data_IF_609334396281
#
_entry.id   IF_609334396281
#
_cell.length_a   1.000
_cell.length_b   1.000
_cell.length_c   1.000
_cell.angle_alpha   90.00
_cell.angle_beta   90.00
_cell.angle_gamma   90.00
#
_symmetry.space_group_name_H-M   'P 1'
#
loop_
_entity.id
_entity.type
_entity.pdbx_description
1 polymer ?
#
# COMPACT_ATOMS: atom_id res chain seq x y z
N UNK A 1 79.14 -10.59 5.01
CA UNK A 1 79.06 -11.42 6.17
C UNK A 1 77.54 -11.77 6.85
N UNK A 2 76.95 -12.57 6.92
CA UNK A 2 75.71 -12.80 7.54
C UNK A 2 75.94 -12.54 9.17
N UNK A 3 75.16 -12.14 10.31
CA UNK A 3 73.55 -12.53 10.29
C UNK A 3 72.78 -11.64 11.36
N UNK A 4 71.32 -11.60 11.88
CA UNK A 4 70.85 -11.51 13.01
C UNK A 4 70.07 -10.12 13.10
N UNK A 5 68.70 -9.55 12.90
CA UNK A 5 67.51 -9.82 13.69
C UNK A 5 66.40 -9.88 12.99
N UNK A 6 65.15 -10.22 13.75
CA UNK A 6 64.19 -10.13 13.54
C UNK A 6 63.25 -10.60 12.60
N UNK A 7 62.69 -11.80 12.21
CA UNK A 7 61.30 -12.20 11.44
C UNK A 7 59.87 -12.60 12.94
N UNK A 8 59.70 -11.30 13.70
CA UNK A 8 58.43 -11.69 14.47
C UNK A 8 57.31 -10.59 14.56
N UNK A 9 56.88 -10.96 12.95
CA UNK A 9 55.65 -9.95 12.69
C UNK A 9 54.70 -10.58 11.43
N UNK A 10 54.03 -12.80 11.41
CA UNK A 10 53.48 -12.80 10.42
C UNK A 10 52.86 -13.64 11.18
N UNK A 11 52.40 -13.51 12.23
CA UNK A 11 51.31 -14.46 12.87
C UNK A 11 50.35 -13.34 13.86
N UNK A 12 49.19 -12.70 13.01
CA UNK A 12 47.80 -12.64 13.66
C UNK A 12 47.25 -11.70 12.20
N UNK A 13 47.07 -11.92 11.29
CA UNK A 13 46.00 -11.55 10.18
C UNK A 13 45.40 -11.91 9.33
N UNK A 14 45.38 -13.24 9.62
CA UNK A 14 44.39 -13.85 8.75
C UNK A 14 42.52 -14.52 9.48
N UNK A 15 42.47 -13.94 10.65
CA UNK A 15 41.21 -14.23 11.32
C UNK A 15 40.05 -13.17 11.31
N UNK A 16 39.92 -12.10 10.76
CA UNK A 16 39.49 -10.82 10.76
C UNK A 16 39.47 -10.50 9.22
N UNK A 17 37.99 -10.38 8.88
CA UNK A 17 37.31 -9.93 7.31
C UNK A 17 37.30 -10.39 6.41
N UNK A 18 36.70 -11.48 6.48
CA UNK A 18 35.59 -12.12 5.23
C UNK A 18 33.84 -11.66 5.89
N UNK A 19 33.57 -10.88 6.05
CA UNK A 19 32.44 -10.55 5.97
C UNK A 19 31.75 -10.77 4.66
N UNK A 20 31.17 -11.67 4.30
CA UNK A 20 30.70 -12.60 3.51
C UNK A 20 29.09 -11.37 3.01
N UNK A 21 29.08 -10.39 2.58
CA UNK A 21 27.86 -9.69 1.77
C UNK A 21 27.04 -10.57 1.00
N UNK A 22 26.02 -11.07 1.88
CA UNK A 22 24.88 -12.26 1.01
C UNK A 22 24.39 -11.63 0.17
N UNK A 23 24.48 -13.01 -0.98
CA UNK A 23 23.60 -12.07 -2.09
C UNK A 23 22.03 -11.17 -2.27
N UNK A 24 21.55 -11.02 -2.89
CA UNK A 24 20.15 -10.22 -2.55
C UNK A 24 19.08 -11.80 -2.66
N UNK A 25 19.44 -12.91 -3.50
CA UNK A 25 18.25 -13.72 -3.35
C UNK A 25 18.75 -14.78 -2.21
N UNK A 26 20.16 -14.72 -1.73
CA UNK A 26 19.86 -15.17 -0.60
C UNK A 26 19.62 -14.52 0.71
N UNK A 27 19.23 -13.11 0.50
CA UNK A 27 18.93 -12.14 1.89
C UNK A 27 17.42 -12.35 1.78
N UNK A 28 16.49 -12.31 0.58
CA UNK A 28 15.13 -12.62 0.41
C UNK A 28 14.78 -13.68 0.54
N UNK A 29 15.52 -14.60 0.44
CA UNK A 29 15.10 -16.69 1.28
C UNK A 29 15.21 -16.06 2.48
N UNK A 30 15.75 -15.50 3.32
CA UNK A 30 16.08 -15.56 4.60
C UNK A 30 15.16 -14.74 5.28
N UNK A 31 14.90 -14.00 4.36
CA UNK A 31 13.62 -12.76 5.03
C UNK A 31 12.15 -13.57 4.84
N UNK A 32 12.37 -14.42 3.54
CA UNK A 32 10.84 -15.21 3.47
C UNK A 32 10.91 -16.56 4.61
N UNK A 33 11.71 -16.82 5.21
CA UNK A 33 12.09 -18.04 6.10
C UNK A 33 11.37 -17.58 7.46
N UNK A 34 11.84 -16.15 7.51
CA UNK A 34 10.92 -15.49 9.02
C UNK A 34 10.15 -15.33 9.14
N UNK A 35 9.05 -14.91 7.63
CA UNK A 35 7.82 -15.17 7.95
C UNK A 35 7.35 -16.72 7.82
N UNK A 36 7.60 -17.61 7.18
CA UNK A 36 7.41 -19.08 7.65
C UNK A 36 7.22 -19.14 9.25
N UNK A 37 8.70 -19.01 9.86
CA UNK A 37 9.04 -19.48 11.01
C UNK A 37 8.11 -18.73 12.52
N UNK A 38 6.73 -17.74 11.79
CA UNK A 38 6.16 -17.24 12.20
C UNK A 38 4.96 -17.41 11.99
N UNK A 39 4.30 -17.68 10.69
CA UNK A 39 3.06 -18.43 10.14
C UNK A 39 2.79 -19.68 10.70
N UNK A 40 4.22 -20.29 10.64
CA UNK A 40 3.96 -21.98 10.92
C UNK A 40 3.40 -22.09 12.14
N UNK A 41 2.87 -21.29 12.94
CA UNK A 41 2.68 -21.69 14.85
C UNK A 41 1.18 -21.80 14.12
N UNK A 42 0.69 -22.54 15.39
CA UNK A 42 -0.49 -22.68 15.94
C UNK A 42 -1.18 -21.54 16.04
N UNK A 43 -0.56 -20.26 16.65
CA UNK A 43 -1.12 -19.21 17.16
C UNK A 43 -0.25 -18.08 16.64
N UNK A 44 -0.42 -17.11 15.43
CA UNK A 44 0.21 -16.28 14.95
C UNK A 44 0.81 -14.57 15.56
N UNK A 45 1.94 -14.55 15.94
CA UNK A 45 2.27 -13.70 17.06
C UNK A 45 2.13 -12.15 16.26
N UNK A 46 0.97 -11.37 15.74
CA UNK A 46 0.28 -10.51 15.19
C UNK A 46 1.79 -9.28 15.56
N UNK A 47 2.09 -9.41 16.94
CA UNK A 47 3.47 -7.72 17.24
C UNK A 47 4.51 -8.43 16.56
N UNK A 48 5.14 -9.52 16.60
CA UNK A 48 5.86 -10.25 15.58
C UNK A 48 6.21 -9.68 13.92
N UNK A 49 4.82 -10.67 13.38
CA UNK A 49 4.41 -10.16 12.11
C UNK A 49 4.44 -8.93 12.15
N UNK A 50 3.94 -8.06 12.64
CA UNK A 50 4.01 -6.10 12.44
C UNK A 50 5.22 -6.02 12.32
N UNK A 51 5.62 -6.12 13.65
CA UNK A 51 7.51 -5.51 13.27
C UNK A 51 8.35 -6.15 11.75
N UNK A 52 8.10 -7.53 11.65
CA UNK A 52 8.44 -7.67 10.55
C UNK A 52 8.52 -7.05 9.21
N UNK A 53 7.07 -7.07 9.20
CA UNK A 53 6.64 -6.39 7.85
C UNK A 53 7.00 -4.95 7.84
N UNK A 54 7.63 -3.87 8.35
CA UNK A 54 7.35 -2.93 8.45
C UNK A 54 8.52 -2.12 7.37
N UNK A 55 9.41 -3.31 7.21
CA UNK A 55 10.35 -2.97 5.68
C UNK A 55 10.22 -3.78 4.64
N UNK A 56 8.91 -4.39 4.80
CA UNK A 56 8.03 -5.14 3.30
C UNK A 56 8.35 -6.40 3.65
N UNK A 57 7.07 -7.44 2.93
CA UNK A 57 6.48 -8.32 3.25
C UNK A 57 7.76 -9.23 1.88
N UNK A 58 7.80 -10.81 2.35
CA UNK A 58 8.45 -11.66 1.07
C UNK A 58 6.87 -11.97 0.23
N UNK A 59 6.88 -11.73 -1.41
CA UNK A 59 6.18 -11.73 -2.02
C UNK A 59 4.90 -12.90 -1.76
N UNK A 60 5.57 -14.39 -1.34
CA UNK A 60 4.78 -15.49 -1.48
C UNK A 60 3.54 -15.42 -0.39
N UNK A 61 4.30 -14.36 0.56
CA UNK A 61 3.22 -14.85 1.98
C UNK A 61 2.84 -13.41 2.21
N UNK A 62 2.97 -12.43 1.35
CA UNK A 62 1.96 -10.68 1.20
C UNK A 62 0.33 -11.63 1.59
N UNK A 63 0.35 -11.96 0.45
CA UNK A 63 -1.59 -12.19 1.11
C UNK A 63 -1.94 -12.43 2.22
N UNK A 64 -1.49 -13.78 2.60
CA UNK A 64 -1.73 -14.49 4.05
C UNK A 64 -1.50 -13.51 5.46
N UNK A 65 -0.12 -12.54 4.89
CA UNK A 65 0.44 -11.67 6.57
C UNK A 65 -1.02 -10.70 6.34
N UNK A 66 -1.10 -9.72 4.71
CA UNK A 66 -2.31 -8.84 4.84
C UNK A 66 -3.37 -9.17 5.83
N UNK A 67 -3.70 -10.48 4.96
CA UNK A 67 -5.33 -11.26 6.21
C UNK A 67 -5.33 -10.95 7.34
N UNK A 68 -4.31 -11.07 7.97
CA UNK A 68 -3.87 -11.58 9.29
C UNK A 68 -3.51 -9.89 9.65
N UNK A 69 -2.80 -9.38 9.56
CA UNK A 69 -2.70 -7.69 9.99
C UNK A 69 -4.01 -7.05 10.53
N UNK A 70 -4.67 -6.95 9.03
CA UNK A 70 -5.70 -6.40 8.97
C UNK A 70 -6.56 -6.74 9.69
N UNK A 71 -6.57 -8.09 10.10
CA UNK A 71 -7.90 -8.52 11.29
C UNK A 71 -9.20 -9.88 10.53
N UNK A 72 -8.88 -9.71 8.97
CA UNK A 72 -9.80 -10.22 8.19
C UNK A 72 -9.78 -12.04 8.59
N UNK A 73 -8.61 -12.73 8.63
CA UNK A 73 -8.31 -13.95 9.70
C UNK A 73 -7.67 -14.10 10.45
N UNK A 74 -8.17 -15.23 11.95
CA UNK A 74 -8.05 -15.17 13.38
C UNK A 74 -6.20 -15.39 13.43
N UNK A 75 -5.50 -15.35 14.34
CA UNK A 75 -4.23 -15.75 14.43
C UNK A 75 -4.22 -17.29 14.22
N UNK A 76 -5.45 -18.02 14.91
CA UNK A 76 -5.12 -19.13 15.35
C UNK A 76 -4.97 -19.69 14.02
N UNK A 77 -4.35 -20.69 13.51
CA UNK A 77 -4.12 -21.44 12.41
C UNK A 77 -5.55 -22.34 12.15
N UNK A 78 -5.83 -23.03 13.02
CA UNK A 78 -7.12 -23.62 13.11
C UNK A 78 -8.12 -23.29 12.74
N UNK A 79 -8.63 -22.30 12.81
CA UNK A 79 -9.81 -21.50 12.50
C UNK A 79 -9.60 -20.69 11.28
N UNK A 80 -8.90 -20.33 10.74
CA UNK A 80 -8.65 -19.45 9.54
C UNK A 80 -8.81 -20.00 8.26
N UNK A 81 -9.29 -21.50 7.97
CA UNK A 81 -10.10 -21.90 6.94
C UNK A 81 -11.35 -21.85 6.90
N UNK A 82 -12.15 -22.20 8.10
CA UNK A 82 -13.66 -21.92 8.06
C UNK A 82 -14.42 -20.27 8.47
N UNK A 83 -13.30 -19.82 9.09
CA UNK A 83 -13.30 -18.18 8.80
C UNK A 83 -13.76 -17.53 7.65
N UNK A 84 -12.36 -17.91 6.54
CA UNK A 84 -12.50 -17.65 5.27
C UNK A 84 -13.59 -18.25 4.54
N UNK A 85 -14.55 -19.47 4.54
CA UNK A 85 -15.31 -19.91 4.49
C UNK A 85 -16.46 -18.94 4.24
N UNK A 86 -16.55 -19.22 5.91
CA UNK A 86 -17.98 -18.04 6.36
C UNK A 86 -18.14 -16.82 5.89
N UNK A 87 -16.70 -15.63 5.84
CA UNK A 87 -16.72 -14.74 5.44
C UNK A 87 -16.85 -14.10 3.78
N UNK A 88 -16.47 -15.53 3.29
CA UNK A 88 -16.55 -15.41 1.91
C UNK A 88 -17.93 -15.77 1.34
N UNK A 89 -18.61 -16.87 1.85
CA UNK A 89 -20.44 -17.20 1.81
C UNK A 89 -20.76 -16.10 2.03
N UNK A 90 -20.89 -15.16 3.65
CA UNK A 90 -21.39 -13.75 3.69
C UNK A 90 -21.62 -12.85 2.98
N UNK A 91 -20.16 -12.24 2.30
CA UNK A 91 -20.44 -11.65 1.47
C UNK A 91 -20.45 -12.49 0.13
N UNK A 92 -20.92 -13.63 -0.72
CA UNK A 92 -21.90 -13.99 -1.70
C UNK A 92 -23.01 -13.54 -1.66
N UNK A 93 -23.62 -14.33 -0.39
CA UNK A 93 -25.12 -13.61 0.30
C UNK A 93 -25.66 -12.63 0.33
N UNK A 94 -24.84 -11.85 0.78
CA UNK A 94 -25.25 -10.26 1.02
C UNK A 94 -25.17 -9.30 -0.54
N UNK A 95 -23.89 -9.75 -1.16
CA UNK A 95 -23.75 -8.75 -2.63
C UNK A 95 -24.87 -9.50 -3.67
N UNK A 96 -25.69 -10.70 -3.65
CA UNK A 96 -26.26 -11.36 -4.63
C UNK A 96 -27.56 -10.53 -3.99
N UNK A 97 -28.30 -10.76 -2.62
CA UNK A 97 -29.82 -10.11 -2.13
C UNK A 97 -29.48 -8.25 -2.29
N UNK A 98 -28.22 -8.10 -2.25
CA UNK A 98 -28.38 -6.35 -2.74
C UNK A 98 -28.84 -6.02 -3.92
N UNK A 99 -28.19 -7.01 -5.04
CA UNK A 99 -28.65 -6.25 -6.59
C UNK A 99 -29.68 -7.48 -7.18
N UNK A 100 -30.08 -8.54 -6.77
CA UNK A 100 -31.59 -9.15 -7.25
C UNK A 100 -32.22 -8.20 -7.65
N UNK A 101 -32.60 -7.54 -7.02
CA UNK A 101 -33.93 -6.03 -7.15
C UNK A 101 -33.99 -5.10 -8.24
N UNK A 102 -32.28 -5.36 -8.89
CA UNK A 102 -32.26 -4.26 -9.85
C UNK A 102 -31.67 -2.81 -8.80
N UNK A 103 -31.24 -1.71 -9.71
CA UNK A 103 -30.61 -0.81 -8.99
C UNK A 103 -31.49 0.49 -8.98
N UNK A 104 -31.54 1.03 -7.67
CA UNK A 104 -32.61 2.77 -7.47
C UNK A 104 -31.50 3.18 -8.74
N UNK A 105 -32.05 4.54 -9.32
CA UNK A 105 -31.85 5.86 -9.89
C UNK A 105 -30.55 6.29 -9.47
N UNK A 106 -29.88 6.18 -8.28
CA UNK A 106 -28.79 6.77 -7.45
C UNK A 106 -27.87 6.02 -7.57
N UNK A 107 -27.99 4.35 -7.72
CA UNK A 107 -27.36 3.11 -7.64
C UNK A 107 -26.75 3.01 -9.13
N UNK A 108 -28.08 3.23 -9.98
CA UNK A 108 -27.53 2.96 -10.98
C UNK A 108 -26.49 4.48 -11.99
N UNK A 109 -26.26 5.74 -11.56
CA UNK A 109 -25.55 7.05 -11.54
C UNK A 109 -24.12 6.29 -11.30
N UNK A 110 -24.46 5.62 -9.80
CA UNK A 110 -23.00 5.15 -9.17
C UNK A 110 -22.43 4.42 -9.75
N UNK A 111 -23.32 3.11 -10.58
CA UNK A 111 -22.44 1.96 -11.02
C UNK A 111 -21.75 2.70 -12.32
N UNK A 112 -22.37 3.68 -13.29
CA UNK A 112 -21.85 4.48 -14.43
C UNK A 112 -20.50 5.13 -13.97
N UNK A 113 -20.18 5.80 -12.86
CA UNK A 113 -19.44 6.38 -12.89
C UNK A 113 -18.54 5.53 -12.26
N UNK A 114 -18.53 4.30 -11.44
CA UNK A 114 -17.58 3.21 -11.23
C UNK A 114 -16.93 2.79 -12.79
N UNK A 115 -18.01 2.27 -13.53
CA UNK A 115 -17.31 1.63 -14.74
C UNK A 115 -16.48 2.81 -15.35
N UNK A 116 -16.97 4.33 -15.48
CA UNK A 116 -16.06 5.51 -16.15
C UNK A 116 -14.50 4.99 -15.11
N UNK A 117 -14.90 5.20 -14.05
CA UNK A 117 -13.36 5.26 -13.10
C UNK A 117 -12.42 3.45 -13.63
N UNK A 118 -13.20 2.43 -13.32
CA UNK A 118 -12.63 1.42 -13.62
C UNK A 118 -11.75 1.37 -15.59
N UNK A 119 -12.36 2.08 -16.07
CA UNK A 119 -11.43 2.27 -17.80
C UNK A 119 -10.61 3.14 -17.56
N UNK A 120 -10.04 3.92 -16.22
CA UNK A 120 -9.38 4.86 -16.56
C UNK A 120 -8.13 3.97 -14.96
N UNK A 121 -8.25 3.18 -15.09
CA UNK A 121 -7.06 2.28 -14.21
C UNK A 121 -5.79 2.34 -14.72
N UNK A 122 -4.43 1.96 -14.43
CA UNK A 122 -3.26 2.23 -14.98
C UNK A 122 -2.98 1.10 -15.70
N UNK A 123 -2.82 0.97 -17.02
CA UNK A 123 -2.19 -0.08 -18.16
C UNK A 123 -1.38 -0.99 -17.67
N UNK A 124 -0.20 -0.31 -16.42
CA UNK A 124 0.85 -1.20 -16.36
C UNK A 124 0.12 -2.81 -15.41
N UNK A 125 -0.93 -2.82 -15.53
CA UNK A 125 -1.61 -4.11 -14.70
C UNK A 125 -3.21 -4.54 -15.61
N UNK A 126 -2.51 -5.40 -17.09
CA UNK A 126 -3.39 -5.67 -17.93
C UNK A 126 -4.33 -6.63 -17.24
N UNK A 127 -4.43 -7.48 -16.47
CA UNK A 127 -5.37 -7.91 -16.07
C UNK A 127 -6.91 -7.14 -15.19
N UNK A 128 -6.11 -5.91 -14.92
CA UNK A 128 -7.55 -5.15 -14.67
C UNK A 128 -8.21 -4.64 -15.71
N UNK A 129 -8.05 -4.89 -17.35
CA UNK A 129 -9.24 -4.49 -18.51
C UNK A 129 -9.84 -6.09 -18.52
N UNK A 130 -9.34 -7.17 -18.20
CA UNK A 130 -10.14 -8.37 -18.56
C UNK A 130 -11.40 -8.44 -18.05
N UNK A 131 -12.74 -8.79 -18.66
CA UNK A 131 -13.73 -8.75 -18.60
C UNK A 131 -14.30 -9.27 -17.07
N UNK A 132 -13.87 -10.57 -16.56
CA UNK A 132 -13.98 -11.02 -15.42
C UNK A 132 -13.63 -9.69 -14.17
N UNK A 133 -12.63 -9.51 -14.23
CA UNK A 133 -12.00 -8.61 -12.96
C UNK A 133 -12.78 -7.30 -13.33
N UNK A 134 -13.25 -6.89 -14.48
CA UNK A 134 -13.97 -5.16 -14.85
C UNK A 134 -15.59 -5.38 -13.74
N UNK A 135 -15.72 -7.00 -14.23
CA UNK A 135 -17.11 -7.46 -13.18
C UNK A 135 -16.87 -7.56 -12.09
N UNK A 136 -15.96 -8.05 -11.24
CA UNK A 136 -16.11 -8.11 -9.95
C UNK A 136 -15.42 -6.60 -9.02
N UNK A 137 -14.95 -6.00 -10.01
CA UNK A 137 -14.53 -4.81 -9.34
C UNK A 137 -15.85 -3.94 -9.20
N UNK A 138 -16.47 -4.05 -10.86
CA UNK A 138 -17.68 -3.25 -10.19
C UNK A 138 -19.02 -3.63 -9.62
N UNK A 139 -18.65 -5.43 -9.01
CA UNK A 139 -20.03 -5.19 -7.93
C UNK A 139 -19.62 -5.39 -6.70
N UNK A 140 -18.22 -5.64 -6.43
CA UNK A 140 -17.64 -5.17 -5.62
C UNK A 140 -17.72 -3.85 -5.09
N UNK A 141 -17.45 -2.34 -5.76
CA UNK A 141 -17.53 -1.23 -5.43
C UNK A 141 -19.11 -0.59 -5.14
N UNK A 142 -19.73 -1.53 -6.18
CA UNK A 142 -21.39 -1.24 -6.23
C UNK A 142 -21.74 -1.71 -4.75
N UNK A 143 -21.40 -2.78 -4.08
CA UNK A 143 -21.90 -3.64 -3.13
C UNK A 143 -21.66 -2.71 -2.07
N UNK A 144 -20.38 -2.55 -1.47
CA UNK A 144 -19.72 -1.15 -0.73
C UNK A 144 -20.90 0.11 -0.72
N UNK A 145 -20.80 0.62 -2.09
CA UNK A 145 -21.47 1.98 -1.92
C UNK A 145 -22.85 1.87 -2.00
N UNK A 146 -23.19 0.96 -1.80
CA UNK A 146 -25.14 0.89 -1.48
C UNK A 146 -25.00 0.34 0.23
N UNK A 147 -23.82 -0.05 0.41
CA UNK A 147 -24.30 -0.34 2.05
C UNK A 147 -23.10 0.47 2.77
N UNK A 148 -22.66 1.98 2.64
CA UNK A 148 -22.48 2.57 2.82
C UNK A 148 -23.05 4.26 2.21
N UNK A 149 -24.33 5.04 2.75
CA UNK A 149 -24.76 5.43 1.60
C UNK A 149 -24.44 7.21 2.05
N UNK A 150 -23.46 7.12 3.25
CA UNK A 150 -22.87 8.34 3.38
C UNK A 150 -21.65 8.59 3.10
N UNK A 151 -20.96 7.21 2.38
CA UNK A 151 -19.91 7.47 1.28
C UNK A 151 -20.19 7.27 -0.28
N UNK A 152 -21.18 6.48 -0.20
CA UNK A 152 -21.44 6.19 -1.52
C UNK A 152 -20.16 5.32 -2.50
N UNK A 153 -19.96 5.75 -3.63
CA UNK A 153 -19.12 5.91 -4.63
C UNK A 153 -17.97 7.11 -4.52
N UNK A 154 -17.24 6.78 -4.74
CA UNK A 154 -16.12 8.38 -4.59
C UNK A 154 -14.76 7.88 -5.31
N UNK A 155 -14.63 8.98 -6.25
CA UNK A 155 -13.39 8.78 -7.56
C UNK A 155 -12.26 8.66 -6.53
N UNK A 156 -11.41 7.27 -6.67
CA UNK A 156 -10.58 7.27 -6.06
C UNK A 156 -10.45 5.72 -5.49
N UNK A 157 -11.59 5.64 -4.62
CA UNK A 157 -12.16 3.84 -4.03
C UNK A 157 -11.32 2.70 -5.62
N UNK A 158 -11.48 3.41 -6.67
CA UNK A 158 -11.54 2.16 -7.40
C UNK A 158 -10.00 1.51 -7.72
N UNK A 159 -9.33 2.31 -7.67
CA UNK A 159 -7.44 2.59 -7.07
C UNK A 159 -7.23 1.83 -6.08
N UNK A 160 -8.33 1.93 -4.70
CA UNK A 160 -8.13 1.08 -3.33
C UNK A 160 -8.00 0.05 -3.29
N UNK A 161 -8.92 -0.53 -4.19
CA UNK A 161 -9.21 -1.97 -4.56
C UNK A 161 -8.15 -2.58 -5.38
N UNK A 162 -7.60 -1.97 -6.36
CA UNK A 162 -5.94 -2.73 -6.82
C UNK A 162 -4.82 -3.57 -6.64
N UNK A 163 -4.35 -3.05 -5.47
CA UNK A 163 -3.18 -3.58 -4.37
C UNK A 163 -4.04 -4.83 -3.75
N UNK A 164 -5.11 -5.28 -3.33
CA UNK A 164 -5.49 -6.11 -3.13
C UNK A 164 -6.00 -7.31 -3.92
N UNK A 165 -6.38 -6.82 -5.25
CA UNK A 165 -6.37 -7.31 -6.25
C UNK A 165 -5.03 -8.16 -7.11
N UNK A 166 -4.02 -7.37 -7.01
CA UNK A 166 -2.96 -8.02 -6.94
C UNK A 166 -2.15 -9.26 -5.99
N UNK A 167 -2.25 -8.33 -5.17
CA UNK A 167 -1.92 -9.32 -3.87
C UNK A 167 -2.46 -10.80 -3.76
N UNK A 168 -3.31 -10.41 -3.97
CA UNK A 168 -4.65 -11.83 -3.83
C UNK A 168 -4.72 -12.78 -4.75
N UNK A 169 -4.76 -12.08 -6.26
CA UNK A 169 -4.14 -13.15 -7.46
C UNK A 169 -3.09 -13.70 -7.37
N UNK A 170 -1.85 -13.52 -6.84
CA UNK A 170 -0.78 -13.90 -6.89
C UNK A 170 -0.78 -14.38 -6.01
N UNK A 171 -1.59 -15.17 -5.05
CA UNK A 171 -1.61 -16.29 -4.27
C UNK A 171 -2.03 -17.49 -5.20
N UNK A 172 -2.57 -17.09 -6.04
CA UNK A 172 -3.08 -18.58 -7.47
C UNK A 172 -2.09 -18.38 -8.20
N UNK A 173 -2.12 -17.13 -8.64
CA UNK A 173 -0.67 -17.11 -10.00
C UNK A 173 0.45 -16.14 -9.75
N UNK A 174 1.59 -16.65 -9.37
CA UNK A 174 2.57 -15.88 -8.84
C UNK A 174 3.09 -15.39 -9.96
N UNK A 175 2.88 -13.46 -9.71
CA UNK A 175 3.76 -12.98 -10.19
C UNK A 175 3.85 -12.37 -11.92
N UNK A 176 2.09 -12.82 -12.42
CA UNK A 176 1.80 -12.54 -13.89
C UNK A 176 0.37 -11.43 -14.12
N UNK A 177 0.62 -10.18 -14.13
CA UNK A 177 0.29 -8.76 -14.64
C UNK A 177 -0.67 -9.37 -16.11
N UNK A 178 -0.54 -10.66 -16.40
CA UNK A 178 -1.20 -11.19 -17.56
C UNK A 178 -2.54 -11.26 -17.43
N UNK A 179 -3.35 -10.51 -18.78
CA UNK A 179 -4.51 -10.74 -18.87
C UNK A 179 -4.85 -12.60 -19.04
N UNK A 180 -4.14 -13.11 -19.28
CA UNK A 180 -4.30 -14.86 -19.85
C UNK A 180 -4.63 -15.61 -18.04
N UNK A 181 -3.85 -14.84 -17.17
CA UNK A 181 -3.94 -15.76 -15.95
C UNK A 181 -5.23 -15.58 -15.07
N UNK A 182 -6.18 -14.46 -15.62
CA UNK A 182 -7.85 -14.62 -15.43
C UNK A 182 -8.80 -15.62 -16.27
N UNK A 183 -7.98 -16.42 -17.41
CA UNK A 183 -8.84 -17.21 -17.95
C UNK A 183 -8.69 -18.26 -17.57
N UNK A 184 -8.16 -18.81 -16.78
CA UNK A 184 -7.76 -20.10 -15.77
C UNK A 184 -8.45 -20.36 -14.62
N UNK A 185 -8.82 -19.08 -14.34
CA UNK A 185 -9.50 -18.95 -13.14
C UNK A 185 -11.27 -19.24 -12.89
N UNK A 186 -11.59 -20.24 -12.22
CA UNK A 186 -13.22 -20.97 -11.86
C UNK A 186 -13.69 -19.59 -11.78
N UNK A 187 -15.55 -19.61 -11.77
CA UNK A 187 -16.20 -18.65 -10.93
C UNK A 187 -16.44 -18.60 -9.27
N UNK A 188 -16.04 -19.87 -9.15
CA UNK A 188 -15.85 -19.91 -7.60
C UNK A 188 -14.37 -19.44 -7.02
N UNK A 189 -13.63 -19.07 -7.49
CA UNK A 189 -12.27 -18.58 -6.90
C UNK A 189 -12.34 -17.33 -7.29
N UNK A 190 -13.11 -16.59 -8.49
CA UNK A 190 -13.33 -15.15 -8.35
C UNK A 190 -14.41 -14.82 -7.81
N UNK A 191 -15.65 -15.51 -7.06
CA UNK A 191 -16.14 -15.22 -6.24
C UNK A 191 -15.17 -15.13 -4.58
N UNK A 192 -14.39 -16.04 -4.65
CA UNK A 192 -13.68 -16.11 -3.39
C UNK A 192 -12.51 -15.04 -3.52
N UNK A 193 -11.84 -14.63 -4.45
CA UNK A 193 -11.09 -13.72 -5.16
C UNK A 193 -11.90 -12.10 -4.08
N UNK A 194 -13.32 -11.82 -5.15
CA UNK A 194 -13.76 -11.08 -5.10
C UNK A 194 -14.49 -10.81 -2.96
N UNK A 195 -14.96 -11.64 -2.69
CA UNK A 195 -14.94 -11.41 -0.83
C UNK A 195 -13.61 -11.11 -0.26
N UNK A 196 -12.30 -11.86 -0.75
CA UNK A 196 -11.45 -11.46 -0.26
C UNK A 196 -10.77 -9.55 -0.29
N UNK A 197 -11.29 -9.46 -1.54
CA UNK A 197 -10.68 -8.10 -1.45
C UNK A 197 -12.02 -6.91 -1.29
N UNK A 198 -13.21 -7.37 -1.22
CA UNK A 198 -14.08 -6.76 -0.63
C UNK A 198 -13.76 -6.01 0.92
N UNK A 199 -13.66 -7.65 1.69
CA UNK A 199 -13.53 -7.71 3.03
C UNK A 199 -11.92 -6.61 3.64
N UNK A 200 -10.72 -7.10 2.98
CA UNK A 200 -10.06 -6.10 2.91
C UNK A 200 -10.10 -4.46 2.51
N UNK A 201 -10.72 -4.13 1.53
CA UNK A 201 -11.23 -2.91 1.41
C UNK A 201 -12.12 -2.43 2.15
N UNK A 202 -13.06 -2.95 2.61
CA UNK A 202 -13.58 -2.09 3.92
C UNK A 202 -13.03 -1.94 4.95
N UNK A 203 -12.34 -2.65 5.42
CA UNK A 203 -10.66 -2.57 6.57
C UNK A 203 -10.87 -1.16 6.23
N UNK A 204 -9.78 -1.07 5.12
CA UNK A 204 -8.96 0.23 4.54
C UNK A 204 -9.98 1.27 4.43
N UNK A 205 -10.68 1.64 3.89
CA UNK A 205 -11.95 2.60 4.13
C UNK A 205 -12.37 2.69 5.63
N UNK A 206 -12.74 1.81 6.40
CA UNK A 206 -13.17 2.14 7.66
C UNK A 206 -11.60 3.03 8.18
N UNK A 207 -10.54 2.83 7.70
CA UNK A 207 -9.62 2.98 8.93
C UNK A 207 -9.07 4.96 8.25
N UNK A 208 -9.68 5.38 6.86
CA UNK A 208 -9.74 6.40 6.37
C UNK A 208 -11.08 7.16 6.05
N UNK A 209 -12.61 6.92 6.89
CA UNK A 209 -13.57 6.87 6.76
C UNK A 209 -14.06 8.20 6.17
N UNK A 210 -13.41 9.38 6.98
CA UNK A 210 -13.61 10.63 6.77
C UNK A 210 -12.64 11.36 5.50
N UNK A 211 -11.77 10.73 4.60
CA UNK A 211 -11.47 10.97 3.45
C UNK A 211 -12.66 10.50 2.39
N UNK A 212 -13.91 9.93 2.40
CA UNK A 212 -14.79 9.46 1.68
C UNK A 212 -16.24 10.12 1.64
N UNK A 213 -16.31 10.65 3.43
CA UNK A 213 -17.41 10.90 3.16
C UNK A 213 -17.93 12.53 2.53
N UNK A 214 -18.91 12.84 2.66
CA UNK A 214 -19.57 14.58 1.83
C UNK A 214 -18.64 15.04 2.35
N UNK A 215 -17.78 16.07 1.37
CA UNK A 215 -17.41 17.16 1.69
C UNK A 215 -15.40 16.54 1.42
N UNK A 216 -15.35 15.29 1.90
CA UNK A 216 -13.72 14.89 2.05
C UNK A 216 -13.51 15.41 3.00
N UNK A 217 -13.55 15.84 4.61
CA UNK A 217 -13.29 16.52 5.71
C UNK A 217 -12.10 15.93 6.16
N UNK A 218 -11.38 14.37 5.94
CA UNK A 218 -10.58 14.11 6.20
C UNK A 218 -9.25 14.16 5.39
N UNK A 219 -9.72 14.67 3.81
CA UNK A 219 -8.93 15.02 3.12
C UNK A 219 -8.10 16.38 3.76
N UNK A 220 -9.38 17.11 3.49
CA UNK A 220 -9.10 18.43 4.35
C UNK A 220 -7.96 19.13 5.72
N UNK A 221 -8.21 17.91 6.39
CA UNK A 221 -7.69 17.82 7.59
C UNK A 221 -6.07 17.43 7.41
N UNK A 222 -5.69 16.77 6.42
CA UNK A 222 -4.90 15.38 5.93
C UNK A 222 -3.55 16.46 5.18
N UNK A 223 -4.12 18.01 4.26
CA UNK A 223 -4.10 18.44 3.51
C UNK A 223 -3.44 19.81 4.21
N UNK A 224 -3.80 20.28 5.45
CA UNK A 224 -3.65 21.47 6.51
C UNK A 224 -2.52 20.82 7.26
N UNK A 225 -2.41 19.33 7.95
CA UNK A 225 -1.68 19.09 8.46
C UNK A 225 -0.17 18.54 7.54
N UNK A 226 -0.33 18.56 6.65
CA UNK A 226 0.74 18.26 5.80
C UNK A 226 1.79 19.94 5.63
N UNK A 227 0.97 20.99 5.19
CA UNK A 227 1.49 22.46 5.52
C UNK A 227 2.31 22.18 6.59
N UNK A 228 1.91 21.92 7.81
CA UNK A 228 2.03 22.28 9.05
C UNK A 228 3.25 21.83 9.19
N UNK A 229 3.51 20.24 8.87
CA UNK A 229 4.51 19.30 8.47
C UNK A 229 5.52 19.97 7.89
N UNK A 230 5.44 20.66 6.36
CA UNK A 230 6.63 21.16 5.76
C UNK A 230 6.86 22.43 6.16
N UNK A 231 6.22 23.31 6.60
CA UNK A 231 6.57 24.14 7.51
C UNK A 231 7.85 23.34 8.76
N UNK A 232 7.10 22.81 9.20
CA UNK A 232 8.40 22.67 10.47
C UNK A 232 9.48 21.68 10.14
N UNK A 233 9.59 20.80 9.26
CA UNK A 233 10.30 20.03 8.45
C UNK A 233 11.02 20.47 7.25
N UNK A 234 10.83 21.14 6.59
CA UNK A 234 10.93 21.31 5.25
C UNK A 234 10.79 23.06 5.00
N UNK A 235 11.11 23.74 5.68
CA UNK A 235 10.79 25.27 5.41
C UNK A 235 11.24 25.93 4.28
N UNK A 236 12.02 25.41 3.77
CA UNK A 236 12.62 26.08 2.30
C UNK A 236 11.54 26.07 0.99
N UNK A 237 11.23 24.51 1.44
CA UNK A 237 10.05 24.37 0.05
C UNK A 237 8.50 25.05 0.61
N UNK A 238 8.28 24.65 2.29
CA UNK A 238 6.87 26.04 2.26
C UNK A 238 7.49 27.45 1.88
N UNK A 239 8.63 27.60 2.35
CA UNK A 239 8.30 29.24 1.60
C UNK A 239 8.49 29.86 0.22
N UNK A 240 9.15 28.34 -0.56
CA UNK A 240 8.57 28.43 -2.06
C UNK A 240 7.13 28.75 -2.23
N UNK A 241 6.66 27.20 -1.85
CA UNK A 241 5.01 27.38 -2.30
C UNK A 241 4.46 28.90 -1.54
N UNK A 242 4.41 29.25 -1.29
CA UNK A 242 4.19 30.50 -0.57
C UNK A 242 4.08 31.90 -1.61
N UNK A 243 5.65 31.80 -2.06
CA UNK A 243 6.32 32.46 -3.18
C UNK A 243 5.66 32.36 -4.44
N UNK A 244 4.97 31.30 -4.98
CA UNK A 244 4.69 30.93 -6.43
C UNK A 244 2.57 31.29 -5.83
N UNK A 245 2.30 30.92 -4.52
CA UNK A 245 1.18 30.77 -4.32
C UNK A 245 0.12 29.29 -4.32
N UNK A 246 1.07 28.50 -4.35
CA UNK A 246 0.55 26.96 -4.67
C UNK A 246 -0.01 26.55 -3.33
N UNK A 247 -1.11 26.17 -3.66
CA UNK A 247 -1.76 25.21 -2.59
C UNK A 247 -1.67 23.76 -2.02
N UNK A 248 -1.71 23.13 -1.50
CA UNK A 248 -1.06 21.80 -1.69
C UNK A 248 -2.49 21.14 -1.85
N UNK A 249 -3.53 21.48 -1.77
CA UNK A 249 -4.92 20.62 -2.54
C UNK A 249 -4.71 20.74 -4.17
N UNK A 250 -3.79 21.22 -4.80
CA UNK A 250 -3.67 21.10 -6.38
C UNK A 250 -2.68 19.99 -6.71
N UNK A 251 -2.11 19.56 -5.99
CA UNK A 251 -0.96 17.90 -5.76
C UNK A 251 -1.69 16.99 -5.13
N UNK A 252 -1.50 17.27 -3.60
CA UNK A 252 -1.75 16.24 -2.40
C UNK A 252 -2.74 15.88 -2.40
N UNK A 253 -3.97 16.29 -2.99
CA UNK A 253 -5.30 15.59 -3.04
C UNK A 253 -5.46 14.34 -3.42
N UNK A 254 -4.55 14.10 -4.35
CA UNK A 254 -4.66 12.81 -5.28
C UNK A 254 -3.40 11.65 -4.32
N UNK A 255 -3.17 12.53 -3.62
CA UNK A 255 -1.76 11.83 -2.58
C UNK A 255 -2.41 10.56 -1.41
N UNK A 256 -3.60 11.81 -0.95
CA UNK A 256 -4.02 11.38 0.11
C UNK A 256 -5.59 9.91 -0.55
N UNK A 257 -6.40 10.82 -1.36
CA UNK A 257 -7.27 10.00 -1.71
C UNK A 257 -7.22 8.89 -2.26
N UNK A 258 -5.87 8.47 -2.78
CA UNK A 258 -5.19 7.23 -3.51
C UNK A 258 -4.03 6.36 -2.38
N UNK A 259 -4.05 6.96 -1.17
CA UNK A 259 -2.51 6.79 -0.54
C UNK A 259 -1.43 6.30 -0.98
N UNK A 260 -0.65 7.08 -1.84
CA UNK A 260 0.20 7.32 -3.05
C UNK A 260 0.21 6.29 -3.81
N UNK A 261 -0.78 5.39 -4.13
CA UNK A 261 -0.35 4.20 -4.81
C UNK A 261 -0.29 4.97 -6.57
N UNK A 262 -0.41 6.33 -6.77
CA UNK A 262 -0.57 6.72 -8.29
C UNK A 262 0.77 7.36 -8.47
N UNK A 263 1.43 7.64 -7.58
CA UNK A 263 2.95 7.79 -7.16
C UNK A 263 4.05 7.13 -7.62
N UNK A 264 3.65 5.61 -7.77
CA UNK A 264 4.78 4.97 -7.58
C UNK A 264 4.43 3.80 -8.46
N UNK A 265 5.36 2.74 -8.93
CA UNK A 265 5.11 1.46 -9.34
C UNK A 265 4.16 0.54 -8.57
N UNK A 266 3.19 -0.54 -8.93
CA UNK A 266 2.62 -1.04 -8.09
C UNK A 266 3.17 -2.06 -7.52
N UNK A 267 5.06 -2.31 -7.68
CA UNK A 267 5.58 -3.48 -7.06
C UNK A 267 5.80 -2.50 -5.70
N UNK A 268 6.08 -1.39 -5.75
CA UNK A 268 6.84 -0.47 -5.00
C UNK A 268 5.71 0.47 -3.70
N UNK A 269 4.78 0.30 -4.38
CA UNK A 269 3.53 0.34 -3.61
C UNK A 269 2.81 -0.40 -2.74
N UNK A 270 3.13 -2.03 -2.75
CA UNK A 270 2.62 -2.71 -2.12
C UNK A 270 3.53 -2.95 -0.75
N UNK A 271 5.16 -2.39 -1.31
CA UNK A 271 6.13 -2.41 0.14
C UNK A 271 5.58 -0.94 0.75
N UNK A 272 5.37 -0.11 0.27
CA UNK A 272 4.73 0.63 1.12
C UNK A 272 3.12 1.02 2.22
N UNK A 273 2.29 0.00 1.27
CA UNK A 273 1.15 -0.41 1.82
C UNK A 273 1.79 -1.39 2.73
N UNK A 274 2.47 -2.71 2.97
CA UNK A 274 3.38 -3.31 4.00
C UNK A 274 3.68 -2.72 4.88
N UNK A 275 4.04 -1.80 4.88
CA UNK A 275 4.59 -0.63 6.10
C UNK A 275 3.14 0.09 6.91
N UNK A 276 2.25 0.68 5.73
CA UNK A 276 0.74 1.27 6.49
C UNK A 276 0.04 -0.35 6.97
N UNK A 277 -0.37 -1.11 6.53
CA UNK A 277 -0.86 -2.32 7.19
C UNK A 277 0.09 -2.60 8.23
N UNK A 278 0.84 -2.92 8.39
CA UNK A 278 2.03 -3.29 9.62
C UNK A 278 1.86 -2.27 10.64
N UNK A 279 1.40 -1.00 10.87
CA UNK A 279 1.22 0.07 11.97
C UNK A 279 0.38 -0.88 13.00
N UNK A 280 0.58 -0.87 13.90
CA UNK A 280 -0.26 -1.43 15.23
C UNK A 280 -1.27 -1.35 16.13
N UNK A 281 -1.88 0.54 15.67
CA UNK A 281 -2.96 0.70 15.73
C UNK A 281 -3.84 1.37 14.67
N UNK A 282 -3.16 0.90 13.21
CA UNK A 282 -4.51 0.88 12.10
C UNK A 282 -4.52 1.79 11.63
N UNK A 283 -4.03 3.04 11.98
CA UNK A 283 -4.20 4.24 11.68
C UNK A 283 -3.07 4.62 10.69
N UNK A 284 -1.83 3.67 9.78
CA UNK A 284 -0.91 4.07 8.91
C UNK A 284 -1.51 4.37 7.69
N UNK A 285 -2.53 4.42 7.07
CA UNK A 285 -3.15 4.97 5.73
C UNK A 285 -3.44 6.40 6.31
N UNK A 286 -3.81 6.67 7.61
CA UNK A 286 -4.02 7.79 7.93
C UNK A 286 -2.67 8.83 8.18
N UNK A 287 -2.01 8.28 9.30
CA UNK A 287 -0.76 8.65 9.94
C UNK A 287 0.76 8.95 9.30
N UNK A 288 1.25 7.63 9.07
CA UNK A 288 2.48 6.90 8.21
C UNK A 288 2.28 7.48 6.89
N UNK A 289 1.12 7.53 6.18
CA UNK A 289 0.81 8.26 4.89
C UNK A 289 0.71 9.99 4.80
N UNK A 290 0.72 10.41 5.87
CA UNK A 290 0.92 11.62 6.09
C UNK A 290 2.53 12.19 6.10
N UNK A 291 3.51 11.62 6.87
CA UNK A 291 4.42 11.28 6.68
C UNK A 291 5.18 10.97 6.10
N UNK A 292 4.81 10.10 5.16
CA UNK A 292 5.36 9.71 3.95
C UNK A 292 5.07 10.74 2.94
N UNK A 293 3.92 11.54 2.77
CA UNK A 293 3.63 13.01 1.91
C UNK A 293 4.70 13.74 2.13
N UNK A 294 4.81 14.24 3.81
CA UNK A 294 5.95 15.09 4.25
C UNK A 294 7.52 14.78 3.66
N UNK A 295 7.70 13.64 3.92
CA UNK A 295 9.15 13.04 3.42
C UNK A 295 9.50 12.79 2.14
N UNK A 296 8.15 12.58 1.11
CA UNK A 296 8.63 12.60 -0.42
C UNK A 296 8.98 14.58 -0.99
N UNK A 297 8.23 15.24 0.11
CA UNK A 297 8.96 16.50 -0.07
C UNK A 297 10.05 17.44 0.16
N UNK A 298 10.97 16.72 0.92
CA UNK A 298 11.79 16.62 1.17
C UNK A 298 12.74 15.74 0.53
N UNK A 299 12.55 14.30 -0.12
CA UNK A 299 13.32 13.76 -0.76
C UNK A 299 13.06 14.67 -1.92
N UNK A 300 12.55 15.40 -2.89
CA UNK A 300 12.70 16.06 -3.58
C UNK A 300 12.88 18.03 -4.07
N UNK A 301 13.30 18.19 -2.67
CA UNK A 301 13.48 19.61 -2.20
C UNK A 301 14.01 20.27 -2.91
N UNK A 302 15.01 19.82 -2.98
CA UNK A 302 16.26 20.53 -4.44
C UNK A 302 16.01 20.65 -5.56
N UNK A 303 14.94 19.67 -6.21
CA UNK A 303 14.33 19.59 -7.30
C UNK A 303 12.94 20.55 -7.30
N UNK A 304 12.46 20.52 -6.10
CA UNK A 304 11.21 21.18 -6.27
C UNK A 304 11.37 23.16 -6.36
N UNK A 305 12.28 23.32 -5.29
CA UNK A 305 13.33 24.61 -4.74
C UNK A 305 13.69 25.38 -6.37
N UNK A 306 13.71 24.59 -7.89
CA UNK A 306 14.14 25.27 -8.92
C UNK A 306 13.50 25.08 -9.81
N UNK A 307 12.05 24.72 -9.02
CA UNK A 307 10.55 24.86 -10.49
C UNK A 307 9.96 26.15 -10.28
N UNK A 308 9.66 26.52 -11.44
CA UNK A 308 8.58 27.85 -11.70
C UNK A 308 6.80 26.98 -10.82
N UNK A 309 5.70 27.72 -10.63
CA UNK A 309 4.41 27.31 -10.62
C UNK A 309 3.96 25.76 -11.37
N UNK A 310 4.28 26.43 -12.76
CA UNK A 310 3.66 25.47 -13.71
C UNK A 310 4.29 24.26 -13.68
N UNK A 311 5.89 24.03 -13.52
CA UNK A 311 6.44 23.17 -13.88
C UNK A 311 6.22 22.06 -12.56
N UNK A 312 6.05 22.92 -11.22
CA UNK A 312 6.18 22.28 -10.28
C UNK A 312 4.90 21.54 -9.83
N UNK A 313 4.16 22.11 -10.36
CA UNK A 313 2.35 21.59 -10.28
C UNK A 313 2.66 19.80 -11.18
N UNK A 314 3.53 19.94 -12.56
CA UNK A 314 3.00 19.26 -13.15
C UNK A 314 4.50 18.05 -12.60
N UNK A 315 5.29 18.35 -12.11
CA UNK A 315 6.69 17.63 -11.32
C UNK A 315 5.74 16.53 -10.10
N UNK A 316 5.04 17.59 -8.93
CA UNK A 316 4.30 17.29 -8.06
C UNK A 316 3.39 15.79 -8.33
N UNK A 317 2.73 15.96 -9.28
CA UNK A 317 1.60 15.12 -10.52
C UNK A 317 2.37 13.98 -10.67
N UNK A 318 3.63 14.10 -11.20
CA UNK A 318 4.63 13.12 -12.07
C UNK A 318 5.64 12.61 -11.19
N UNK A 319 5.57 12.46 -9.81
CA UNK A 319 6.87 12.38 -9.31
C UNK A 319 7.72 11.01 -10.32
N UNK A 320 9.35 11.36 -10.44
CA UNK A 320 9.99 10.37 -11.47
C UNK A 320 10.41 9.36 -10.41
N UNK A 321 9.26 8.16 -9.72
CA UNK A 321 9.74 7.46 -9.18
C UNK A 321 9.68 5.95 -9.61
N UNK A 322 9.60 6.09 -11.64
CA UNK A 322 9.51 5.00 -12.12
C UNK A 322 11.04 3.92 -11.71
N UNK A 323 11.94 4.49 -11.65
CA UNK A 323 13.53 3.80 -11.77
C UNK A 323 13.56 3.81 -9.92
N UNK A 324 12.66 3.83 -9.27
CA UNK A 324 12.60 3.75 -7.62
C UNK A 324 12.74 2.34 -7.58
N UNK A 325 13.30 1.74 -6.74
CA UNK A 325 13.58 0.30 -6.18
C UNK A 325 13.00 0.43 -4.66
N UNK A 326 12.76 -1.08 -4.48
CA UNK A 326 12.80 -1.29 -2.90
C UNK A 326 13.81 -0.44 -1.72
N UNK A 327 14.88 -0.41 -2.05
CA UNK A 327 15.50 0.51 -1.03
C UNK A 327 14.83 1.73 -0.80
N UNK A 328 14.42 2.80 -1.60
CA UNK A 328 14.08 4.46 -1.83
C UNK A 328 12.88 4.05 -1.24
N UNK A 329 11.74 2.73 -1.50
CA UNK A 329 10.39 3.17 -0.29
C UNK A 329 10.70 2.61 0.73
N UNK A 330 11.96 2.00 1.45
CA UNK A 330 12.38 2.16 2.53
C UNK A 330 13.09 3.38 3.51
N UNK A 331 13.67 3.82 2.16
CA UNK A 331 14.47 5.41 2.91
C UNK A 331 13.35 6.21 2.98
N UNK A 332 12.40 6.45 2.20
CA UNK A 332 10.93 6.70 2.30
C UNK A 332 10.02 6.74 3.51
N UNK A 333 9.88 5.43 4.23
CA UNK A 333 9.36 4.54 4.92
C UNK A 333 10.19 5.55 6.59
N UNK A 334 11.53 4.99 6.50
CA UNK A 334 12.63 5.26 7.74
C UNK A 334 12.57 7.02 7.62
N UNK A 335 12.60 7.74 6.96
CA UNK A 335 12.20 8.84 6.89
C UNK A 335 10.63 9.58 7.97
N UNK A 336 9.60 8.97 7.21
CA UNK A 336 8.12 9.08 7.85
C UNK A 336 8.50 8.73 9.29
N UNK A 337 8.91 7.37 9.86
CA UNK A 337 9.21 7.16 11.11
C UNK A 337 9.93 8.38 11.63
N UNK A 338 11.17 8.59 11.10
CA UNK A 338 11.58 9.99 12.64
C UNK A 338 10.95 10.89 12.08
N UNK A 339 10.07 11.27 11.58
CA UNK A 339 8.93 12.40 11.52
C UNK A 339 8.08 12.09 12.76
N UNK A 340 7.47 10.73 12.42
CA UNK A 340 6.45 10.30 13.76
C UNK A 340 6.93 10.26 15.16
N UNK A 341 7.97 9.55 14.84
CA UNK A 341 8.57 9.80 16.77
C UNK A 341 8.93 11.05 16.96
N UNK A 342 9.40 11.92 16.12
CA UNK A 342 9.59 13.43 17.11
C UNK A 342 8.06 13.90 17.39
N UNK A 343 7.12 13.49 16.29
CA UNK A 343 5.97 14.22 16.78
C UNK A 343 5.28 13.67 17.86
N UNK A 344 5.85 12.58 18.23
CA UNK A 344 4.92 11.55 19.37
C UNK A 344 5.68 11.42 20.48
N UNK A 345 7.25 12.25 20.96
CA UNK A 345 8.18 12.16 22.16
C UNK A 345 8.03 13.31 22.78
N UNK A 346 7.48 15.32 21.68
CA UNK A 346 7.21 16.20 22.03
C UNK A 346 5.65 15.95 22.80
#
# INVERSE_FOLDING_TARGET
MKRLTHSRLTKSCDYCLTLKTKSIEEQEMVHLQQFIDILSKDFVNKRQLSKLSKNGIAKQVRGKVWKILIGYIPCESNKQKENLHNKRKDYLLMTNKLLEGGLALNEEKCEEQIIKDLNRLTRDIPFLFHNKIQQLMKRLLLTYAIKHPASGYVQGMSDMVVPFLVVYIDEYYFGSYEQKVIDVFSQTELDELEADVYWSFCWILQSIQSHYTYDQPGIHHELKELEMLTKKYNKRVDEHFKQLNMQYIQFAFRWFNCCLIREFPINLSLILWDGYISEPNGNGFEELNLYCCCSLLEIFSTTILQKDFAELIVFLQNLPTKNWTKNDIQQLLLKAYAIYTMEHLE
#
